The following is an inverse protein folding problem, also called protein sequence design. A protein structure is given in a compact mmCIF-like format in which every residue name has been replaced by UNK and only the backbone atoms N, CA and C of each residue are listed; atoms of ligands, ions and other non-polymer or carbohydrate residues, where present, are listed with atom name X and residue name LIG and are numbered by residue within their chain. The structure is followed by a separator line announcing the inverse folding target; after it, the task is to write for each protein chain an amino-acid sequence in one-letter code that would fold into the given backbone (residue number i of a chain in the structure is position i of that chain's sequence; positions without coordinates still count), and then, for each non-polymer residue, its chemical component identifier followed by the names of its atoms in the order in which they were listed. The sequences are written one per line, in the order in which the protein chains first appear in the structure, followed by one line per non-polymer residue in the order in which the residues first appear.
data_IF_600179471552
#
_entry.id   IF_600179471552
#
_cell.length_a   1.000
_cell.length_b   1.000
_cell.length_c   1.000
_cell.angle_alpha   90.00
_cell.angle_beta   90.00
_cell.angle_gamma   90.00
#
_symmetry.space_group_name_H-M   'P 1'
#
loop_
_entity.id
_entity.type
_entity.pdbx_description
1 polymer ?
#
# COMPACT_ATOMS: atom_id res chain seq x y z
N UNK A 1 17.67 5.06 -0.48
CA UNK A 1 16.82 4.26 -0.97
C UNK A 1 16.45 3.43 0.25
N UNK A 2 17.03 2.96 1.95
CA UNK A 2 16.37 2.21 2.91
C UNK A 2 15.43 2.80 3.10
N UNK A 3 16.00 4.54 3.67
CA UNK A 3 14.78 5.31 4.13
C UNK A 3 13.22 5.35 3.53
N UNK A 4 13.34 5.43 2.06
CA UNK A 4 12.20 5.62 0.90
C UNK A 4 11.40 4.43 1.24
N UNK A 5 11.99 3.79 1.34
CA UNK A 5 11.43 1.84 1.35
C UNK A 5 10.50 2.15 2.68
N UNK A 6 10.97 2.36 3.74
CA UNK A 6 10.79 2.19 5.31
C UNK A 6 9.69 2.80 5.50
N UNK A 7 9.92 4.11 4.95
CA UNK A 7 8.97 5.34 5.05
C UNK A 7 7.52 4.83 4.59
N UNK A 8 7.95 4.10 3.06
CA UNK A 8 6.70 3.51 2.43
C UNK A 8 5.95 2.55 3.20
N UNK A 9 6.51 1.91 3.79
CA UNK A 9 6.10 0.38 5.14
C UNK A 9 5.09 1.67 6.07
N UNK A 10 5.89 2.12 6.68
CA UNK A 10 5.11 2.99 7.61
C UNK A 10 3.81 3.88 7.64
N UNK A 11 3.84 4.21 6.30
CA UNK A 11 2.68 5.07 5.63
C UNK A 11 1.29 3.75 5.07
N UNK A 12 2.17 2.91 4.51
CA UNK A 12 1.39 1.72 4.15
C UNK A 12 0.31 1.13 5.10
N UNK A 13 1.62 0.89 5.93
CA UNK A 13 0.65 0.07 7.39
C UNK A 13 -0.74 1.24 7.93
N UNK A 14 -0.03 2.29 8.14
CA UNK A 14 -1.01 3.68 8.46
C UNK A 14 -2.49 3.47 7.61
N UNK A 15 -2.05 3.74 6.57
CA UNK A 15 -3.06 4.17 5.64
C UNK A 15 -4.18 3.09 5.49
N UNK A 16 -3.87 1.97 5.27
CA UNK A 16 -4.22 0.76 5.78
C UNK A 16 -5.28 0.29 6.72
N UNK A 17 -5.33 0.37 7.40
CA UNK A 17 -5.75 0.58 9.23
C UNK A 17 -6.87 1.77 8.86
N UNK A 18 -6.38 2.92 8.59
CA UNK A 18 -7.44 3.98 8.19
C UNK A 18 -8.65 3.99 7.19
N UNK A 19 -7.83 2.95 5.97
CA UNK A 19 -9.13 2.85 4.83
C UNK A 19 -9.95 1.86 5.17
N UNK A 20 -9.41 1.08 5.62
CA UNK A 20 -10.21 -0.52 6.41
C UNK A 20 -11.34 -0.20 7.36
N UNK A 21 -11.09 0.50 8.34
CA UNK A 21 -11.66 1.75 9.31
C UNK A 21 -12.53 2.28 8.54
N UNK A 22 -12.40 3.10 7.21
CA UNK A 22 -13.08 3.99 6.79
C UNK A 22 -14.40 3.29 6.03
N UNK A 23 -13.59 2.47 5.32
CA UNK A 23 -15.02 1.45 4.37
C UNK A 23 -15.37 0.79 5.60
N UNK A 24 -15.53 0.37 6.88
CA UNK A 24 -16.07 -0.55 7.22
C UNK A 24 -16.13 -1.74 7.08
N UNK A 25 -15.02 -2.18 6.85
CA UNK A 25 -14.57 -3.64 6.33
C UNK A 25 -13.99 -4.31 8.30
N UNK A 26 -13.87 -3.46 8.76
CA UNK A 26 -13.50 -4.15 9.90
C UNK A 26 -13.45 -2.82 10.96
N UNK A 27 -14.15 -3.52 12.35
CA UNK A 27 -14.22 -2.33 13.44
C UNK A 27 -13.61 -1.96 14.05
N UNK A 28 -13.64 -0.68 14.61
CA UNK A 28 -12.58 0.18 16.07
C UNK A 28 -12.27 -0.78 17.14
N UNK A 29 -13.21 -1.79 17.59
CA UNK A 29 -13.47 -2.89 18.13
C UNK A 29 -12.41 -3.94 18.00
N UNK A 30 -12.07 -4.36 16.79
CA UNK A 30 -11.61 -5.28 16.08
C UNK A 30 -10.15 -4.61 16.06
N UNK A 31 -9.77 -3.48 15.35
CA UNK A 31 -8.49 -2.70 15.77
C UNK A 31 -7.85 -2.39 16.41
N UNK A 32 -8.61 -2.64 17.94
CA UNK A 32 -8.36 -2.46 19.45
C UNK A 32 -7.94 -3.39 20.24
N UNK A 33 -7.99 -4.83 19.41
CA UNK A 33 -7.05 -6.11 19.79
C UNK A 33 -5.76 -6.07 19.34
N UNK A 34 -5.40 -5.01 18.26
CA UNK A 34 -4.12 -5.35 17.69
C UNK A 34 -3.23 -4.33 18.57
N UNK A 35 -1.46 -5.28 18.72
CA UNK A 35 -0.55 -4.79 19.17
C UNK A 35 -0.23 -3.01 18.40
N UNK A 36 -0.24 -2.28 18.77
CA UNK A 36 0.30 -0.50 19.16
C UNK A 36 -1.15 -0.08 18.79
N UNK A 37 -1.97 -0.42 18.31
CA UNK A 37 -3.42 0.08 18.31
C UNK A 37 -3.93 0.46 19.27
N UNK A 38 -4.76 -0.75 19.73
CA UNK A 38 -4.76 -1.06 21.03
C UNK A 38 -4.61 -0.01 22.40
N UNK A 39 -3.41 -0.03 22.30
CA UNK A 39 -2.30 0.99 23.32
C UNK A 39 -2.67 2.12 22.87
N UNK A 40 -2.71 2.46 21.72
CA UNK A 40 -3.10 4.13 21.02
C UNK A 40 -4.38 4.91 21.13
N UNK A 41 -5.61 3.51 21.29
CA UNK A 41 -6.94 3.83 21.79
C UNK A 41 -6.95 4.02 23.17
N UNK A 42 -6.66 3.20 23.53
CA UNK A 42 -6.55 3.38 25.21
C UNK A 42 -5.84 4.72 26.16
N UNK A 43 -4.93 5.43 24.97
CA UNK A 43 -4.02 6.53 25.46
C UNK A 43 -4.83 7.64 24.89
N UNK A 44 -5.66 7.37 23.74
CA UNK A 44 -6.58 8.49 23.33
C UNK A 44 -7.94 8.62 24.53
N UNK A 45 -8.60 7.89 25.17
CA UNK A 45 -9.78 7.50 26.09
C UNK A 45 -9.08 8.04 27.18
N UNK A 46 -7.85 8.29 27.60
CA UNK A 46 -7.77 8.92 28.73
C UNK A 46 -7.40 10.24 28.84
N UNK A 47 -6.89 10.81 28.02
CA UNK A 47 -6.64 11.98 27.32
C UNK A 47 -7.83 12.84 27.06
N UNK A 48 -8.36 12.37 26.13
CA UNK A 48 -9.56 12.83 25.96
C UNK A 48 -10.86 12.17 26.12
N UNK A 49 -11.66 12.88 26.84
CA UNK A 49 -13.07 12.49 27.54
C UNK A 49 -14.16 12.94 26.07
N UNK A 50 -15.03 12.61 25.80
CA UNK A 50 -16.19 12.59 24.80
C UNK A 50 -15.94 13.22 23.02
N UNK A 51 -14.89 12.36 22.79
CA UNK A 51 -14.57 12.45 21.35
C UNK A 51 -15.36 11.63 20.94
N UNK A 52 -16.33 12.26 19.43
CA UNK A 52 -16.96 11.30 18.75
C UNK A 52 -15.53 10.36 17.89
N UNK A 53 -16.74 9.28 17.59
CA UNK A 53 -16.03 8.22 17.17
C UNK A 53 -14.90 8.03 15.66
N UNK A 54 -15.28 9.63 14.78
CA UNK A 54 -14.41 10.13 14.14
C UNK A 54 -12.66 11.01 14.71
N UNK A 55 -12.76 11.87 15.19
CA UNK A 55 -12.00 12.37 15.96
C UNK A 55 -10.76 11.15 16.89
N UNK A 56 -12.01 10.46 17.97
CA UNK A 56 -10.83 9.12 18.47
C UNK A 56 -10.09 8.10 17.67
N UNK A 57 -11.05 7.63 15.98
CA UNK A 57 -9.85 7.22 15.35
C UNK A 57 -8.65 7.72 14.49
N UNK A 58 -9.03 8.80 14.23
CA UNK A 58 -8.18 9.86 14.19
C UNK A 58 -6.52 9.84 15.16
N UNK A 59 -6.97 9.98 16.24
CA UNK A 59 -6.05 10.93 17.15
C UNK A 59 -5.29 8.93 17.50
N UNK A 60 -6.20 8.20 17.54
CA UNK A 60 -5.33 6.84 17.50
C UNK A 60 -4.42 6.94 16.52
N UNK A 61 -4.95 6.54 15.14
CA UNK A 61 -3.91 5.98 14.50
C UNK A 61 -2.45 7.46 14.05
N UNK A 62 -2.96 8.30 14.55
CA UNK A 62 -1.84 9.23 14.40
C UNK A 62 -0.88 9.23 15.67
N UNK A 63 -1.02 8.44 16.90
CA UNK A 63 -0.34 7.68 17.84
C UNK A 63 0.17 6.31 16.93
N UNK A 64 -0.30 5.63 16.58
CA UNK A 64 0.45 4.48 15.89
C UNK A 64 1.64 4.92 14.80
N UNK A 65 0.93 5.94 14.28
CA UNK A 65 2.39 6.59 13.11
C UNK A 65 3.25 6.74 13.89
N UNK A 66 2.77 7.74 14.61
CA UNK A 66 4.11 8.21 15.79
C UNK A 66 5.04 7.33 16.19
N UNK A 67 4.40 6.13 17.04
CA UNK A 67 5.05 4.86 17.82
C UNK A 67 5.86 4.40 16.74
N UNK A 68 5.61 3.99 15.24
CA UNK A 68 6.38 3.49 14.17
C UNK A 68 7.52 4.14 13.69
N UNK A 69 7.55 5.74 13.62
CA UNK A 69 8.36 6.91 12.98
C UNK A 69 9.46 6.78 14.35
N UNK A 70 8.84 7.12 15.61
CA UNK A 70 9.93 6.77 16.83
C UNK A 70 10.96 5.91 16.73
N UNK A 71 10.19 4.06 16.56
CA UNK A 71 10.98 3.74 16.38
C UNK A 71 11.77 3.35 15.74
N UNK A 72 11.45 3.89 14.24
CA UNK A 72 12.69 3.50 13.23
C UNK A 72 14.09 4.49 13.43
N UNK A 73 13.39 5.76 13.64
CA UNK A 73 14.32 7.01 14.19
C UNK A 73 15.42 6.49 15.21
N UNK A 74 15.12 5.98 16.65
CA UNK A 74 15.97 5.11 17.30
C UNK A 74 16.56 3.92 17.26
N UNK A 75 16.32 3.39 16.09
CA UNK A 75 16.44 1.74 16.01
C UNK A 75 17.71 2.47 14.90
N UNK A 76 17.42 3.08 14.03
CA UNK A 76 18.21 3.54 12.91
C UNK A 76 19.47 4.23 13.53
N UNK A 77 19.57 5.21 14.22
CA UNK A 77 20.34 6.23 14.83
C UNK A 77 21.62 5.13 15.70
N UNK A 78 20.66 3.84 16.57
CA UNK A 78 21.79 2.82 17.13
C UNK A 78 22.32 2.37 16.13
N UNK A 79 21.74 1.89 15.34
CA UNK A 79 22.68 0.82 14.26
C UNK A 79 23.33 1.61 13.52
N UNK A 80 23.05 3.09 13.15
CA UNK A 80 24.15 3.69 12.23
C UNK A 80 25.57 4.02 13.35
N UNK A 81 25.37 4.63 14.30
CA UNK A 81 26.15 4.87 15.60
C UNK A 81 27.23 3.27 15.66
N UNK A 82 26.86 2.30 15.69
CA UNK A 82 27.39 0.87 16.16
C UNK A 82 27.82 0.43 14.58
N UNK A 83 27.71 1.16 13.15
CA UNK A 83 28.44 0.51 12.18
C UNK A 83 29.11 1.17 12.06
N UNK A 84 30.09 2.35 12.37
CA UNK A 84 31.06 3.07 12.55
C UNK A 84 31.43 3.70 10.87
N UNK A 85 30.43 3.88 10.30
CA UNK A 85 30.10 4.39 8.97
C UNK A 85 30.20 5.79 9.06
N UNK A 86 31.31 6.63 7.97
CA UNK A 86 31.05 8.01 7.84
C UNK A 86 30.82 8.38 7.23
N UNK A 87 30.66 7.56 6.11
CA UNK A 87 30.06 7.66 4.28
C UNK A 87 28.86 7.29 3.93
N UNK A 88 28.27 8.14 3.04
CA UNK A 88 27.00 7.09 2.04
C UNK A 88 27.89 5.50 1.64
N UNK A 89 28.64 5.52 1.39
CA UNK A 89 29.63 4.22 0.65
C UNK A 89 29.79 3.22 1.92
N UNK A 90 30.32 3.79 2.90
CA UNK A 90 30.31 2.37 4.15
C UNK A 90 28.76 1.94 4.23
N UNK A 91 28.16 3.04 4.14
CA UNK A 91 26.85 2.29 3.94
C UNK A 91 26.42 1.22 3.35
N UNK A 92 26.34 1.30 2.15
CA UNK A 92 26.59 0.55 1.13
C UNK A 92 27.06 -0.87 1.04
N UNK A 93 28.22 -0.79 1.63
CA UNK A 93 29.33 -1.57 1.85
C UNK A 93 29.03 -2.41 2.91
N UNK A 94 28.20 -1.97 3.59
CA UNK A 94 26.95 -3.04 4.77
C UNK A 94 26.72 -4.18 4.19
N UNK A 95 26.61 -5.27 4.60
CA UNK A 95 25.69 -6.33 4.59
C UNK A 95 24.73 -6.61 5.24
N UNK A 96 23.88 -5.59 5.90
CA UNK A 96 22.68 -5.11 6.39
C UNK A 96 22.31 -4.36 6.52
N UNK A 97 20.80 -3.26 6.60
CA UNK A 97 20.29 -2.29 6.50
C UNK A 97 20.24 -1.73 7.86
N UNK A 98 20.99 -0.43 7.81
CA UNK A 98 20.65 0.70 8.82
C UNK A 98 19.70 1.36 9.61
N UNK A 99 18.32 1.08 8.18
CA UNK A 99 17.49 2.28 8.54
C UNK A 99 16.27 1.09 8.27
N UNK A 100 15.63 0.54 9.87
CA UNK A 100 15.14 -0.15 9.72
C UNK A 100 14.25 -0.53 11.20
N UNK A 101 12.90 -0.86 11.33
CA UNK A 101 12.39 -1.30 12.65
C UNK A 101 12.98 -1.87 14.11
N UNK A 102 12.93 -1.99 14.89
CA UNK A 102 13.15 -2.95 16.23
C UNK A 102 12.44 -3.89 15.85
N UNK A 103 13.18 -5.01 16.30
CA UNK A 103 12.81 -6.97 16.16
C UNK A 103 11.28 -7.02 17.00
N UNK A 104 10.75 -5.77 18.17
CA UNK A 104 9.84 -5.63 18.50
C UNK A 104 8.99 -5.79 17.86
N UNK A 105 8.90 -4.22 17.38
CA UNK A 105 7.82 -3.44 16.68
C UNK A 105 7.81 -4.07 15.54
N UNK A 106 8.79 -4.83 14.50
CA UNK A 106 8.62 -5.71 13.40
C UNK A 106 7.67 -7.07 13.72
N UNK A 107 7.78 -7.46 14.66
CA UNK A 107 6.99 -8.46 15.43
C UNK A 107 5.72 -7.68 15.24
N UNK A 108 5.09 -6.90 15.92
CA UNK A 108 3.68 -6.03 16.02
C UNK A 108 3.48 -5.88 15.02
N UNK A 109 4.29 -5.54 13.84
CA UNK A 109 3.54 -5.13 12.54
C UNK A 109 3.10 -6.15 11.75
N UNK A 110 4.34 -7.41 11.69
CA UNK A 110 3.60 -8.88 11.37
C UNK A 110 2.04 -9.24 11.85
N UNK A 111 2.01 -8.64 12.80
CA UNK A 111 0.72 -9.34 13.72
C UNK A 111 -0.56 -8.65 12.80
N UNK A 112 -0.21 -6.82 12.90
CA UNK A 112 -1.48 -5.81 11.93
C UNK A 112 -1.21 -6.74 10.52
N UNK A 113 -0.47 -6.55 9.79
CA UNK A 113 -0.38 -7.05 8.22
C UNK A 113 -1.28 -8.04 8.40
N UNK A 114 -0.95 -9.28 9.33
CA UNK A 114 -1.62 -10.11 9.14
C UNK A 114 -3.25 -10.07 9.61
N UNK A 115 -3.37 -9.13 10.33
CA UNK A 115 -5.05 -9.04 10.22
C UNK A 115 -5.57 -8.29 8.97
N UNK A 116 -4.90 -7.10 8.84
CA UNK A 116 -5.18 -6.58 7.35
C UNK A 116 -5.47 -7.50 6.27
N UNK A 117 -4.58 -8.43 6.06
CA UNK A 117 -5.03 -9.29 4.85
C UNK A 117 -5.88 -10.21 5.46
N UNK A 118 -6.24 -10.68 6.19
CA UNK A 118 -7.65 -11.54 6.32
C UNK A 118 -8.88 -10.41 6.36
N UNK A 119 -8.88 -9.71 6.78
CA UNK A 119 -9.81 -8.95 7.27
C UNK A 119 -10.06 -7.75 6.65
N UNK A 120 -9.18 -7.31 5.58
CA UNK A 120 -9.05 -6.28 4.42
C UNK A 120 -9.32 -7.02 2.77
N UNK A 121 -8.14 -7.53 3.04
CA UNK A 121 -7.53 -7.72 1.55
C UNK A 121 -8.50 -8.79 0.97
N UNK A 122 -8.99 -10.00 2.29
CA UNK A 122 -9.48 -10.83 1.79
C UNK A 122 -11.07 -10.98 1.70
N UNK A 123 -11.40 -9.60 2.51
CA UNK A 123 -12.85 -9.14 2.45
C UNK A 123 -13.57 -9.48 1.18
N UNK A 124 -14.68 -10.07 1.04
CA UNK A 124 -15.75 -11.07 0.39
C UNK A 124 -15.99 -9.79 -0.56
N UNK A 125 -16.25 -8.61 -0.66
CA UNK A 125 -16.69 -7.49 -1.01
C UNK A 125 -15.35 -6.87 -1.92
N UNK A 126 -14.23 -7.02 -1.30
CA UNK A 126 -12.79 -6.27 -2.06
C UNK A 126 -12.46 -7.64 -2.72
N UNK A 127 -12.58 -8.71 -2.69
CA UNK A 127 -12.46 -9.71 -3.81
C UNK A 127 -13.46 -9.67 -4.99
N UNK A 128 -14.48 -9.42 -4.92
CA UNK A 128 -15.41 -9.43 -5.96
C UNK A 128 -14.86 -8.34 -6.70
N UNK A 129 -14.76 -7.21 -5.97
CA UNK A 129 -14.33 -5.80 -6.98
C UNK A 129 -12.69 -6.11 -7.53
N UNK A 130 -11.89 -6.80 -6.57
CA UNK A 130 -10.94 -7.09 -7.88
C UNK A 130 -10.90 -8.30 -8.86
N UNK A 131 -11.55 -9.19 -8.86
CA UNK A 131 -12.05 -10.22 -9.95
C UNK A 131 -12.82 -9.62 -10.78
N UNK A 132 -13.71 -8.40 -10.51
CA UNK A 132 -14.20 -7.85 -11.68
C UNK A 132 -13.19 -6.73 -12.37
N UNK A 133 -12.44 -6.28 -11.80
CA UNK A 133 -11.21 -5.03 -12.13
C UNK A 133 -10.31 -6.30 -13.11
N UNK A 134 -9.95 -7.92 -12.68
CA UNK A 134 -8.86 -8.24 -13.37
C UNK A 134 -9.74 -8.79 -14.35
N UNK A 135 -10.70 -9.02 -14.66
CA UNK A 135 -11.79 -8.97 -16.14
C UNK A 135 -11.95 -8.24 -16.54
N UNK A 136 -12.23 -6.89 -16.34
CA UNK A 136 -12.13 -5.67 -17.19
C UNK A 136 -10.62 -5.49 -17.74
N UNK A 137 -9.82 -6.02 -17.19
CA UNK A 137 -8.02 -5.66 -17.69
C UNK A 137 -7.62 -6.44 -18.27
N UNK A 138 -8.35 -8.14 -18.25
CA UNK A 138 -8.15 -9.34 -19.34
C UNK A 138 -9.01 -9.03 -20.55
N UNK A 139 -9.96 -8.27 -20.82
CA UNK A 139 -10.65 -8.51 -21.61
C UNK A 139 -10.96 -7.25 -22.29
N UNK A 140 -10.63 -6.22 -22.11
CA UNK A 140 -9.82 -5.34 -22.91
C UNK A 140 -8.04 -5.33 -23.70
N UNK A 141 -7.24 -6.21 -22.76
CA UNK A 141 -6.21 -6.29 -23.20
C UNK A 141 -6.39 -7.52 -24.46
N UNK A 142 -7.57 -8.41 -24.27
CA UNK A 142 -7.67 -9.74 -25.43
C UNK A 142 -8.68 -8.55 -26.45
N UNK A 143 -9.42 -7.82 -26.63
CA UNK A 143 -10.28 -6.52 -27.39
C UNK A 143 -8.81 -6.10 -28.16
N UNK A 144 -7.71 -5.18 -27.49
CA UNK A 144 -7.06 -4.49 -28.25
C UNK A 144 -5.89 -5.30 -28.72
N UNK A 145 -5.65 -6.53 -28.17
CA UNK A 145 -4.68 -7.15 -29.01
C UNK A 145 -5.56 -8.07 -30.23
N UNK A 146 -6.48 -8.05 -29.98
CA UNK A 146 -7.11 -8.82 -31.86
C UNK A 146 -7.45 -8.17 -32.46
N UNK A 147 -7.97 -6.53 -32.22
CA UNK A 147 -8.47 -4.88 -32.69
C UNK A 147 -7.72 -3.83 -32.52
N UNK A 148 -6.53 -3.90 -32.90
CA UNK A 148 -5.71 -2.64 -32.88
C UNK A 148 -5.99 -1.36 -33.10
N UNK A 149 -7.50 -1.37 -33.98
CA UNK A 149 -7.82 -0.47 -34.69
C UNK A 149 -8.94 0.20 -33.56
N UNK A 150 -9.27 -0.31 -32.26
CA UNK A 150 -10.01 0.29 -31.58
C UNK A 150 -9.39 1.10 -30.58
N UNK A 151 -8.03 1.14 -30.16
CA UNK A 151 -7.54 2.10 -29.70
C UNK A 151 -7.16 3.72 -29.87
N UNK A 152 -7.63 4.50 -29.36
CA UNK A 152 -7.67 5.47 -30.13
C UNK A 152 -6.53 6.49 -30.20
N UNK A 153 -6.70 7.58 -31.26
CA UNK A 153 -5.43 8.12 -31.25
C UNK A 153 -4.44 7.57 -31.60
N UNK A 154 -3.16 7.98 -30.77
CA UNK A 154 -2.05 7.76 -31.79
C UNK A 154 -1.74 6.40 -31.24
N UNK A 155 -2.34 5.36 -30.37
CA UNK A 155 -2.29 4.35 -30.03
C UNK A 155 -2.46 3.05 -30.95
N UNK A 156 -3.28 3.43 -31.58
CA UNK A 156 -3.72 2.60 -33.06
C UNK A 156 -2.71 2.87 -34.25
N UNK A 157 -2.58 3.43 -34.48
CA UNK A 157 -1.04 3.91 -35.50
C UNK A 157 -0.18 3.55 -34.76
N UNK A 158 0.52 3.80 -33.55
CA UNK A 158 1.36 3.09 -32.85
C UNK A 158 1.41 1.30 -33.33
N UNK A 159 0.63 0.35 -32.63
CA UNK A 159 1.00 -0.68 -32.54
C UNK A 159 0.86 -1.22 -33.99
N UNK A 160 0.13 -0.53 -35.23
CA UNK A 160 0.41 -1.16 -36.44
C UNK A 160 1.78 -1.01 -36.79
N UNK A 161 2.78 -0.41 -36.83
CA UNK A 161 4.03 -0.09 -37.27
C UNK A 161 5.06 -1.16 -36.15
N UNK A 162 4.36 -1.80 -35.20
CA UNK A 162 5.36 -2.59 -33.97
C UNK A 162 5.35 -3.83 -35.05
N UNK A 163 6.91 -4.71 -34.73
CA UNK A 163 7.18 -5.47 -35.52
C UNK A 163 6.83 -6.90 -35.25
N UNK A 164 6.21 -6.96 -33.85
CA UNK A 164 6.00 -8.34 -33.07
C UNK A 164 5.03 -8.24 -31.77
N UNK A 165 4.34 -9.62 -31.84
CA UNK A 165 3.38 -9.55 -30.86
C UNK A 165 3.90 -9.03 -29.27
N UNK A 166 5.18 -9.53 -29.26
CA UNK A 166 5.70 -8.46 -27.56
C UNK A 166 5.20 -7.54 -27.72
N UNK A 167 5.94 -6.69 -28.58
CA UNK A 167 6.11 -4.99 -28.56
C UNK A 167 4.89 -4.99 -28.75
N UNK A 168 3.55 -5.32 -29.73
CA UNK A 168 2.34 -5.12 -29.69
C UNK A 168 1.73 -4.93 -27.67
N UNK A 169 2.01 -6.75 -27.44
CA UNK A 169 1.27 -6.74 -26.06
C UNK A 169 1.95 -5.56 -24.98
N UNK A 170 3.27 -5.35 -25.15
CA UNK A 170 3.68 -4.21 -23.80
C UNK A 170 2.86 -2.74 -24.15
N UNK A 171 3.24 -2.69 -25.69
CA UNK A 171 2.18 -1.01 -25.96
C UNK A 171 0.21 -1.26 -25.14
N UNK A 172 -0.38 -2.30 -25.48
CA UNK A 172 -1.68 -2.25 -25.30
C UNK A 172 -1.12 -2.67 -23.42
N UNK A 173 -0.53 -3.12 -23.12
CA UNK A 173 -0.37 -2.80 -21.36
C UNK A 173 -0.21 -1.58 -21.07
N UNK A 174 0.61 -0.77 -21.55
CA UNK A 174 1.46 0.47 -21.41
C UNK A 174 0.17 1.25 -21.31
N UNK A 175 -1.05 1.33 -22.82
CA UNK A 175 -2.07 1.73 -22.57
C UNK A 175 -3.46 1.53 -21.56
N UNK A 176 -3.58 0.27 -21.37
CA UNK A 176 -4.50 0.23 -20.39
C UNK A 176 -3.50 0.26 -18.50
N UNK A 177 -2.48 -0.04 -18.23
CA UNK A 177 -2.21 0.88 -17.11
C UNK A 177 -2.10 2.69 -16.71
N UNK A 178 -2.15 2.76 -18.29
CA UNK A 178 -2.63 4.60 -17.72
C UNK A 178 -3.85 4.85 -17.68
N UNK A 179 -4.85 3.85 -17.82
CA UNK A 179 -6.51 4.02 -17.63
C UNK A 179 -6.63 4.51 -16.20
N UNK A 180 -7.63 4.99 -15.78
CA UNK A 180 -8.40 4.99 -14.63
C UNK A 180 -9.34 4.12 -14.27
N UNK A 181 -9.82 3.51 -13.28
CA UNK A 181 -10.43 2.43 -13.25
C UNK A 181 -11.96 2.46 -14.30
N UNK A 182 -12.60 3.96 -13.80
CA UNK A 182 -13.68 4.58 -14.54
C UNK A 182 -13.38 4.30 -15.62
N UNK A 183 -12.60 4.86 -16.36
CA UNK A 183 -11.80 4.82 -17.98
C UNK A 183 -12.22 3.97 -18.33
N UNK A 184 -11.79 2.74 -17.60
CA UNK A 184 -11.38 1.00 -18.40
C UNK A 184 -12.63 0.60 -18.23
N UNK A 185 -13.60 1.09 -16.97
CA UNK A 185 -15.07 0.49 -17.05
C UNK A 185 -15.24 0.92 -18.27
N UNK A 186 -15.46 1.91 -18.09
CA UNK A 186 -16.27 2.62 -20.05
C UNK A 186 -15.95 2.26 -21.12
N UNK A 187 -14.04 1.89 -21.11
CA UNK A 187 -13.82 1.06 -22.26
C UNK A 187 -14.67 -0.28 -22.99
N UNK A 188 -14.46 -0.75 -21.25
CA UNK A 188 -15.26 -2.45 -21.22
C UNK A 188 -16.45 -2.51 -21.78
N UNK A 189 -17.44 -1.72 -21.17
CA UNK A 189 -18.98 -1.53 -21.39
C UNK A 189 -19.33 -1.18 -22.75
N UNK A 190 -17.74 -0.97 -24.00
CA UNK A 190 -18.35 -0.51 -25.33
C UNK A 190 -18.91 -1.40 -26.20
#
# INVERSE_FOLDING_TARGET
AQVAALADDVAYNNHDLHDGLRAGVFSDAQAEQLPIVGPAYAAVDRLYSGLDAHRRRHEALRRVFGVMVDDVIRTSAALLAQSGAVTAQDIRDLDYAVVQFSPELWKDLKVIRGFLFQNMYRAPRVVVQREHAATVVRDLFGAFMSNPGEMPGDWGVQISNLPDTQARARLVSDYIAGMTDRFAQQEHDR
#
